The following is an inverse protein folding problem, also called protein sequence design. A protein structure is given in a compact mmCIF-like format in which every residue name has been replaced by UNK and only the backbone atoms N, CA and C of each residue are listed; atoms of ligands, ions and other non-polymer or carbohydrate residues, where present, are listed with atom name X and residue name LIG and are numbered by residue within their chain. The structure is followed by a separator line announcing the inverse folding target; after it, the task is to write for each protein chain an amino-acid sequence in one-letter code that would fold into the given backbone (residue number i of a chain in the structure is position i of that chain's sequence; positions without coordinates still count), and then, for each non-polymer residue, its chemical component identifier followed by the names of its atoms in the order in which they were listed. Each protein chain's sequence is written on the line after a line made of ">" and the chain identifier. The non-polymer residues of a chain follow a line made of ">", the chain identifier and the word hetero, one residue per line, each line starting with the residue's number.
data_IF_815198468810
#
_entry.id   IF_815198468810
#
_cell.length_a   1.000
_cell.length_b   1.000
_cell.length_c   1.000
_cell.angle_alpha   90.00
_cell.angle_beta   90.00
_cell.angle_gamma   90.00
#
_symmetry.space_group_name_H-M   'P 1'
#
loop_
_entity.id
_entity.type
_entity.pdbx_description
1 polymer ?
#
# COMPACT_ATOMS: atom_id res chain seq x y z
N UNK A 1 27.23 -11.68 -27.55
CA UNK A 1 27.02 -11.60 -28.73
C UNK A 1 25.22 -10.78 -28.34
N UNK A 2 25.49 -9.50 -28.34
CA UNK A 2 24.27 -8.67 -28.04
C UNK A 2 23.72 -7.97 -29.34
N UNK A 3 24.20 -8.69 -30.26
CA UNK A 3 23.67 -8.73 -31.73
C UNK A 3 22.26 -8.20 -32.10
N UNK A 4 21.18 -9.02 -31.38
CA UNK A 4 20.05 -9.37 -30.93
C UNK A 4 18.99 -8.33 -30.51
N UNK A 5 19.46 -7.36 -29.76
CA UNK A 5 19.42 -6.22 -29.10
C UNK A 5 18.75 -4.73 -30.07
N UNK A 6 17.69 -4.65 -30.51
CA UNK A 6 17.00 -3.66 -31.10
C UNK A 6 18.14 -2.09 -30.29
N UNK A 7 18.99 -1.91 -31.50
CA UNK A 7 20.20 -0.29 -31.10
C UNK A 7 19.07 0.81 -31.06
N UNK A 8 18.77 1.50 -30.22
CA UNK A 8 17.72 2.67 -29.97
C UNK A 8 18.63 3.62 -30.02
N UNK A 9 19.09 4.11 -31.52
CA UNK A 9 19.82 5.25 -31.89
C UNK A 9 19.68 6.63 -31.20
N UNK A 10 18.44 6.54 -30.69
CA UNK A 10 18.14 7.82 -29.53
C UNK A 10 18.79 8.24 -28.49
N UNK A 11 19.89 9.13 -28.25
CA UNK A 11 20.22 9.33 -26.95
C UNK A 11 19.65 9.41 -26.01
N UNK A 12 19.38 8.67 -25.55
CA UNK A 12 19.23 7.85 -23.94
C UNK A 12 17.52 8.69 -23.74
N UNK A 13 16.70 8.67 -23.72
CA UNK A 13 15.47 8.95 -23.05
C UNK A 13 16.08 8.63 -21.33
N UNK A 14 17.03 8.29 -20.91
CA UNK A 14 17.33 8.11 -19.56
C UNK A 14 17.16 8.93 -19.20
N UNK A 15 15.64 8.35 -17.71
CA UNK A 15 14.48 9.25 -16.89
C UNK A 15 16.10 10.40 -16.18
N UNK A 16 15.97 11.95 -16.38
CA UNK A 16 17.02 12.57 -15.54
C UNK A 16 16.92 12.34 -14.19
N UNK A 17 15.81 11.76 -13.55
CA UNK A 17 15.47 11.71 -11.90
C UNK A 17 16.84 10.92 -11.51
N UNK A 18 17.73 11.68 -10.25
CA UNK A 18 18.46 10.50 -9.67
C UNK A 18 18.09 9.33 -9.23
N UNK A 19 18.52 8.20 -9.28
CA UNK A 19 18.32 6.64 -8.77
C UNK A 19 18.21 7.13 -7.05
N UNK A 20 17.09 6.67 -6.33
CA UNK A 20 16.77 6.44 -5.27
C UNK A 20 18.29 5.82 -4.40
N UNK A 21 18.40 6.72 -3.62
CA UNK A 21 19.65 5.71 -2.43
C UNK A 21 19.20 4.68 -1.61
N UNK A 22 20.03 3.57 -1.56
CA UNK A 22 19.56 2.69 -0.82
C UNK A 22 20.62 2.43 0.63
N UNK A 23 20.17 2.33 1.42
CA UNK A 23 21.01 2.04 2.98
C UNK A 23 20.80 3.54 3.29
N UNK A 24 20.32 4.51 3.17
CA UNK A 24 20.47 5.63 3.74
C UNK A 24 19.13 6.57 4.52
N UNK A 25 19.61 6.95 5.73
CA UNK A 25 20.54 7.00 6.89
C UNK A 25 21.05 5.79 7.06
N UNK A 26 22.40 5.57 6.95
CA UNK A 26 22.84 3.86 7.60
C UNK A 26 22.84 4.37 9.03
N UNK A 27 22.91 2.89 9.43
CA UNK A 27 23.04 2.67 11.07
C UNK A 27 21.56 3.13 11.68
N UNK A 28 20.32 3.50 10.99
CA UNK A 28 19.17 3.72 11.85
C UNK A 28 18.23 2.90 11.37
N UNK A 29 18.55 1.44 10.99
CA UNK A 29 17.55 0.11 11.11
C UNK A 29 18.21 -0.76 11.89
N UNK A 30 17.93 -0.65 13.24
CA UNK A 30 18.48 -1.73 14.28
C UNK A 30 17.98 -2.79 14.25
N UNK A 31 18.63 -3.63 14.49
CA UNK A 31 18.13 -5.42 13.61
C UNK A 31 18.72 -6.23 15.58
N UNK A 32 17.60 -6.48 16.23
CA UNK A 32 18.03 -7.42 17.22
C UNK A 32 17.29 -8.52 17.55
N UNK A 33 17.84 -9.20 17.98
CA UNK A 33 19.43 -9.34 18.22
C UNK A 33 19.97 -9.73 16.56
N UNK A 34 21.06 -9.19 17.13
CA UNK A 34 22.20 -9.01 15.84
C UNK A 34 22.67 -10.74 15.77
N UNK A 35 22.71 -12.11 16.51
CA UNK A 35 22.85 -12.75 16.35
C UNK A 35 21.96 -13.38 16.81
N UNK A 36 21.12 -14.53 15.56
CA UNK A 36 20.07 -15.48 16.09
C UNK A 36 20.31 -16.46 15.84
N UNK A 37 20.04 -17.83 16.55
CA UNK A 37 20.02 -18.81 16.59
C UNK A 37 18.35 -19.69 16.22
N UNK A 38 18.98 -20.63 14.93
CA UNK A 38 17.66 -21.36 14.81
C UNK A 38 16.98 -22.11 16.07
N UNK A 39 15.53 -22.37 15.98
CA UNK A 39 14.89 -23.15 16.63
C UNK A 39 14.68 -24.94 16.53
N UNK A 40 14.11 -25.51 16.60
CA UNK A 40 14.15 -27.10 16.72
C UNK A 40 13.38 -27.26 14.87
N UNK A 41 12.56 -26.27 14.80
CA UNK A 41 11.87 -26.35 12.95
C UNK A 41 13.33 -25.78 12.17
N UNK A 42 14.61 -25.50 12.54
CA UNK A 42 15.23 -24.45 11.55
C UNK A 42 15.20 -23.32 11.49
N UNK A 43 14.24 -22.54 12.23
CA UNK A 43 13.60 -21.26 12.40
C UNK A 43 14.48 -20.22 13.16
N UNK A 44 14.95 -19.14 12.38
CA UNK A 44 15.34 -17.72 13.20
C UNK A 44 14.95 -16.55 12.92
N UNK A 45 13.86 -15.79 14.04
CA UNK A 45 13.57 -14.83 14.46
C UNK A 45 14.40 -13.65 14.67
N UNK A 46 14.49 -12.46 13.79
CA UNK A 46 15.28 -11.12 13.95
C UNK A 46 13.62 -10.37 13.99
N UNK A 47 14.01 -9.24 14.72
CA UNK A 47 13.36 -8.14 14.54
C UNK A 47 13.71 -6.67 14.04
N UNK A 48 13.56 -6.11 13.26
CA UNK A 48 13.56 -4.86 12.57
C UNK A 48 12.97 -3.45 13.48
N UNK A 49 14.09 -2.47 14.11
CA UNK A 49 13.14 -1.18 14.54
C UNK A 49 13.97 0.09 13.46
N UNK A 50 13.32 0.66 13.25
CA UNK A 50 13.46 2.15 12.33
C UNK A 50 13.24 2.90 13.81
N UNK A 51 13.68 4.23 13.52
CA UNK A 51 13.53 5.47 13.94
C UNK A 51 11.91 5.98 13.39
N UNK A 52 11.18 6.43 13.82
CA UNK A 52 9.94 6.71 13.39
C UNK A 52 9.81 8.03 12.85
N UNK A 53 10.69 9.03 12.23
CA UNK A 53 11.23 9.67 11.42
C UNK A 53 12.93 9.60 10.74
N UNK A 54 12.96 9.32 9.50
CA UNK A 54 13.99 9.37 8.87
C UNK A 54 14.34 10.14 7.71
N UNK A 55 13.26 11.02 6.97
CA UNK A 55 13.29 12.03 6.61
C UNK A 55 12.82 11.32 4.83
N UNK A 56 13.13 12.10 4.06
CA UNK A 56 12.87 11.49 2.69
C UNK A 56 14.18 11.27 1.73
N UNK A 57 14.59 10.54 2.24
CA UNK A 57 16.12 10.41 1.42
C UNK A 57 15.65 9.35 -0.02
N UNK A 58 14.74 8.90 -0.24
CA UNK A 58 14.76 8.75 -2.18
C UNK A 58 14.05 9.99 -2.53
N UNK A 59 13.70 11.14 -1.65
CA UNK A 59 13.16 12.22 -2.33
C UNK A 59 11.72 12.21 -2.84
N UNK A 60 11.53 11.13 -3.76
CA UNK A 60 10.08 11.54 -4.58
C UNK A 60 9.18 10.30 -4.30
N UNK A 61 9.77 9.30 -3.58
CA UNK A 61 9.15 8.24 -3.50
C UNK A 61 9.10 8.01 -2.11
N UNK A 62 8.01 7.65 -0.97
CA UNK A 62 7.90 7.30 0.19
C UNK A 62 8.79 6.10 0.78
N UNK A 63 9.32 6.33 1.91
CA UNK A 63 9.80 5.31 3.15
C UNK A 63 10.79 4.82 2.12
N UNK A 64 12.10 4.45 2.78
CA UNK A 64 13.37 3.91 2.32
C UNK A 64 13.67 2.54 2.16
N UNK A 65 14.14 2.24 1.87
CA UNK A 65 14.87 1.02 1.05
C UNK A 65 16.00 0.29 1.58
N UNK A 66 16.25 -0.37 2.65
CA UNK A 66 17.63 -1.61 3.48
C UNK A 66 17.84 -2.63 2.28
N UNK A 67 19.10 -3.18 2.39
CA UNK A 67 19.05 -4.21 1.50
C UNK A 67 20.36 -4.88 3.02
N UNK A 68 20.09 -5.85 3.17
CA UNK A 68 20.78 -6.91 4.41
C UNK A 68 21.05 -7.96 4.45
N UNK A 69 22.48 -8.18 4.37
CA UNK A 69 23.70 -8.93 4.37
C UNK A 69 23.60 -9.81 5.69
N UNK A 70 23.40 -10.87 5.43
CA UNK A 70 23.44 -11.96 6.58
C UNK A 70 24.20 -12.65 6.33
N UNK A 71 25.21 -13.22 7.49
CA UNK A 71 25.89 -14.50 7.61
C UNK A 71 25.71 -15.68 8.67
N UNK A 72 26.07 -17.01 8.38
CA UNK A 72 25.81 -17.93 9.39
C UNK A 72 26.64 -17.86 10.29
N UNK A 73 26.55 -18.39 11.55
CA UNK A 73 27.48 -17.98 12.83
C UNK A 73 28.90 -19.41 12.43
N UNK A 74 29.88 -19.41 12.78
CA UNK A 74 30.88 -19.63 12.28
C UNK A 74 31.32 -20.07 10.31
N UNK A 75 31.25 -19.72 9.70
CA UNK A 75 31.51 -19.99 8.54
C UNK A 75 32.61 -18.40 8.30
N UNK A 76 33.24 -18.90 7.06
CA UNK A 76 34.19 -17.53 5.93
C UNK A 76 33.29 -16.75 5.31
N UNK A 77 33.01 -15.79 5.51
CA UNK A 77 32.00 -15.13 4.61
C UNK A 77 31.19 -15.98 3.38
N UNK A 78 30.40 -15.68 3.50
CA UNK A 78 30.07 -16.73 1.99
C UNK A 78 29.30 -16.14 0.98
N UNK A 79 29.53 -16.39 -0.08
CA UNK A 79 29.48 -15.61 -1.63
C UNK A 79 28.20 -15.66 -1.41
N UNK A 80 27.67 -14.70 -0.90
CA UNK A 80 26.39 -13.86 -1.40
C UNK A 80 25.71 -13.69 -2.82
N UNK A 81 24.92 -14.03 -3.65
CA UNK A 81 24.64 -14.14 -4.55
C UNK A 81 23.65 -12.64 -4.65
N UNK A 82 23.62 -11.68 -5.71
CA UNK A 82 23.15 -10.80 -5.50
C UNK A 82 21.45 -10.55 -5.05
N UNK A 83 21.14 -11.49 -4.99
CA UNK A 83 19.49 -11.93 -4.72
C UNK A 83 19.50 -12.74 -3.42
N UNK A 84 20.45 -12.70 -2.87
CA UNK A 84 20.65 -13.27 -1.65
C UNK A 84 20.57 -12.26 -0.14
N UNK A 85 19.98 -11.30 0.18
CA UNK A 85 19.48 -10.69 1.09
C UNK A 85 18.39 -10.29 1.04
N UNK A 86 18.11 -9.63 2.38
CA UNK A 86 16.96 -9.20 3.02
C UNK A 86 16.09 -8.06 2.66
N UNK A 87 15.47 -7.46 2.07
CA UNK A 87 15.24 -6.77 1.12
C UNK A 87 14.00 -5.83 2.70
N UNK A 88 14.09 -4.96 3.12
CA UNK A 88 13.35 -4.44 3.83
C UNK A 88 12.90 -2.96 3.88
N UNK A 89 11.36 -2.50 3.42
CA UNK A 89 10.87 -1.25 2.94
C UNK A 89 10.54 -0.87 4.67
N UNK A 90 10.82 0.67 4.96
CA UNK A 90 10.64 0.94 5.63
C UNK A 90 10.07 2.62 5.60
N UNK A 91 8.79 3.05 6.56
CA UNK A 91 8.33 4.22 6.33
C UNK A 91 8.40 5.20 7.13
N UNK A 92 8.32 6.12 7.55
CA UNK A 92 8.35 7.50 8.48
C UNK A 92 6.79 7.14 8.86
N UNK A 93 7.02 7.34 9.76
CA UNK A 93 5.34 7.99 10.65
C UNK A 93 4.27 8.91 10.37
N UNK A 94 3.47 8.64 9.70
CA UNK A 94 2.41 9.74 9.06
C UNK A 94 1.23 9.40 9.94
N UNK A 95 1.38 11.06 11.14
CA UNK A 95 0.08 11.04 11.61
C UNK A 95 -0.73 12.10 11.41
N UNK A 96 -2.03 11.13 10.46
CA UNK A 96 -2.83 11.86 10.20
C UNK A 96 -4.10 12.08 11.11
N UNK A 97 -4.77 13.50 10.62
CA UNK A 97 -6.19 13.62 11.77
C UNK A 97 -7.15 12.48 11.33
N UNK A 98 -8.36 12.42 12.24
CA UNK A 98 -9.64 11.24 12.26
C UNK A 98 -9.99 11.82 11.03
N UNK A 99 -10.41 12.96 10.50
CA UNK A 99 -10.84 14.02 9.62
C UNK A 99 -9.96 14.68 8.51
N UNK A 100 -9.16 14.12 7.96
CA UNK A 100 -8.16 14.42 7.20
C UNK A 100 -8.77 15.55 5.72
N UNK A 101 -8.09 16.93 6.17
CA UNK A 101 -9.14 18.13 4.78
C UNK A 101 -8.21 17.63 3.43
N UNK A 102 -8.78 18.31 2.95
CA UNK A 102 -7.95 18.80 1.42
C UNK A 102 -6.71 19.10 1.84
N UNK A 103 -6.44 19.75 2.42
CA UNK A 103 -4.66 20.68 2.51
C UNK A 103 -3.70 19.29 3.22
N UNK A 104 -4.45 18.80 3.86
CA UNK A 104 -3.49 18.01 4.35
C UNK A 104 -3.04 16.58 3.96
N UNK A 105 -4.04 16.26 2.35
CA UNK A 105 -3.79 14.54 1.73
C UNK A 105 -3.80 15.28 0.36
N UNK A 106 -3.62 16.31 -0.09
CA UNK A 106 -3.12 17.35 -1.34
C UNK A 106 -1.87 17.35 -1.50
N UNK A 107 -0.86 17.16 -0.71
CA UNK A 107 0.34 17.05 -0.70
C UNK A 107 1.00 15.46 -1.19
N UNK A 108 -0.08 14.61 -0.94
CA UNK A 108 0.43 13.27 -1.37
C UNK A 108 -0.25 12.77 -2.47
N UNK A 109 -1.02 13.19 -2.80
CA UNK A 109 -2.14 13.44 -4.11
C UNK A 109 -0.89 14.38 -4.98
N UNK A 110 0.02 15.17 -4.76
CA UNK A 110 0.52 16.23 -5.92
C UNK A 110 1.90 15.30 -5.74
N UNK A 111 2.61 14.56 -4.78
CA UNK A 111 3.62 13.55 -4.74
C UNK A 111 3.51 13.01 -5.98
N UNK A 112 2.52 11.78 -6.03
CA UNK A 112 1.72 10.97 -6.83
C UNK A 112 1.84 11.30 -8.27
N UNK A 113 1.37 12.46 -8.40
CA UNK A 113 0.46 13.21 -9.60
C UNK A 113 2.02 13.23 -10.63
N UNK A 114 3.18 13.89 -9.89
CA UNK A 114 4.50 14.27 -10.16
C UNK A 114 5.30 12.59 -10.31
N UNK A 115 4.79 11.55 -9.57
CA UNK A 115 5.46 10.19 -9.99
C UNK A 115 4.66 9.77 -11.32
N UNK A 116 3.79 10.10 -11.59
CA UNK A 116 2.43 9.24 -12.70
C UNK A 116 2.17 10.22 -14.24
N UNK A 117 3.18 11.30 -14.65
CA UNK A 117 2.92 12.24 -15.25
C UNK A 117 1.73 11.98 -16.31
N UNK A 118 1.77 10.44 -17.10
CA UNK A 118 0.64 10.05 -17.99
C UNK A 118 -0.85 10.08 -17.71
N UNK A 119 -0.64 9.64 -16.20
CA UNK A 119 -2.31 9.71 -15.36
C UNK A 119 -2.50 10.97 -15.08
N UNK A 120 -1.73 12.16 -14.34
CA UNK A 120 -2.32 13.79 -14.21
C UNK A 120 -2.32 14.17 -15.34
N UNK A 121 -1.63 14.38 -17.05
CA UNK A 121 -1.71 15.29 -17.67
C UNK A 121 -3.10 14.71 -18.66
N UNK A 122 -2.85 13.66 -18.89
CA UNK A 122 -3.60 12.58 -20.18
C UNK A 122 -5.01 11.49 -19.43
N UNK A 123 -5.44 12.02 -18.19
CA UNK A 123 -6.51 10.73 -17.92
C UNK A 123 -6.82 11.97 -16.29
N UNK A 124 -6.45 11.91 -15.46
CA UNK A 124 -6.95 12.39 -14.34
C UNK A 124 -5.80 12.97 -13.34
N UNK A 125 -6.09 14.17 -13.30
CA UNK A 125 -5.49 14.69 -12.01
C UNK A 125 -5.88 14.77 -10.87
N UNK A 126 -5.52 13.76 -10.06
CA UNK A 126 -5.83 13.30 -8.30
C UNK A 126 -5.64 14.39 -7.45
N UNK A 127 -4.40 15.20 -7.75
CA UNK A 127 -3.80 17.02 -7.21
C UNK A 127 -4.75 17.86 -6.95
N UNK A 128 -6.04 17.46 -8.35
CA UNK A 128 -7.11 18.40 -7.92
C UNK A 128 -8.31 17.93 -7.44
N UNK A 129 -8.62 18.91 -6.82
CA UNK A 129 -10.00 18.55 -5.50
C UNK A 129 -10.85 17.92 -6.13
N UNK A 130 -11.11 18.75 -7.12
CA UNK A 130 -12.68 18.22 -7.66
C UNK A 130 -12.91 16.96 -8.63
N UNK A 131 -11.85 16.56 -9.40
CA UNK A 131 -11.37 15.67 -9.91
C UNK A 131 -11.01 14.28 -9.06
N UNK A 132 -10.47 14.50 -7.57
CA UNK A 132 -10.62 13.76 -6.72
C UNK A 132 -11.60 13.14 -6.06
N UNK A 133 -12.29 13.82 -5.57
CA UNK A 133 -13.58 14.12 -5.03
C UNK A 133 -14.52 13.38 -5.87
N UNK A 134 -14.85 13.58 -7.40
CA UNK A 134 -15.50 13.14 -8.05
C UNK A 134 -15.45 11.47 -8.46
N UNK A 135 -14.27 11.14 -8.12
CA UNK A 135 -13.79 10.18 -8.40
C UNK A 135 -13.45 9.23 -6.81
N UNK A 136 -13.71 9.81 -5.89
CA UNK A 136 -13.70 9.52 -4.92
C UNK A 136 -14.27 7.63 -4.54
N UNK A 137 -15.09 7.23 -5.29
CA UNK A 137 -15.68 5.73 -5.15
C UNK A 137 -14.52 4.74 -5.71
N UNK A 138 -13.71 5.27 -7.13
CA UNK A 138 -13.26 4.44 -7.73
C UNK A 138 -11.84 3.86 -6.70
N UNK A 139 -11.12 5.61 -6.54
CA UNK A 139 -10.22 5.76 -5.89
C UNK A 139 -10.29 4.74 -4.15
N UNK A 140 -11.48 4.79 -3.71
CA UNK A 140 -11.33 3.88 -2.49
C UNK A 140 -11.33 2.57 -2.71
N UNK A 141 -11.77 2.33 -3.49
CA UNK A 141 -11.81 0.73 -4.61
C UNK A 141 -10.26 0.70 -4.28
N UNK A 142 -9.84 0.83 -5.33
CA UNK A 142 -8.15 0.28 -5.72
C UNK A 142 -7.36 0.92 -4.62
N UNK A 143 -7.40 1.76 -3.39
CA UNK A 143 -6.57 2.32 -2.45
C UNK A 143 -6.99 1.36 -1.40
N UNK A 144 -7.68 0.39 -1.09
CA UNK A 144 -8.20 -0.31 -0.18
C UNK A 144 -8.24 -1.79 -0.35
N UNK A 145 -7.83 -1.96 -1.22
CA UNK A 145 -7.10 -3.53 -1.73
C UNK A 145 -6.16 -4.41 -0.91
N UNK A 146 -5.89 -5.29 -0.75
CA UNK A 146 -4.66 -5.97 -0.30
C UNK A 146 -3.85 -6.13 -1.55
N UNK A 147 -2.30 -5.80 -1.55
CA UNK A 147 -1.31 -5.95 -2.06
C UNK A 147 -1.26 -7.17 -3.36
N UNK A 148 -1.99 -8.56 -2.52
CA UNK A 148 -2.17 -9.63 -2.99
C UNK A 148 -3.49 -9.42 -4.28
N UNK A 149 -4.46 -8.68 -3.96
CA UNK A 149 -5.46 -8.57 -4.47
C UNK A 149 -4.76 -8.18 -7.02
N UNK A 150 -5.31 -8.54 -7.64
CA UNK A 150 -4.94 -8.03 -8.89
C UNK A 150 -5.12 -6.60 -9.26
N UNK A 151 -6.81 -6.20 -8.36
CA UNK A 151 -6.99 -4.71 -8.78
C UNK A 151 -6.18 -3.45 -7.62
N UNK A 152 -5.54 -4.52 -6.74
CA UNK A 152 -4.72 -3.59 -6.02
C UNK A 152 -3.75 -2.17 -6.87
N UNK A 153 -3.61 -1.24 -6.84
CA UNK A 153 -3.02 -0.38 -7.40
C UNK A 153 -1.23 -0.51 -6.61
N UNK A 154 -0.29 -0.89 -7.84
CA UNK A 154 0.67 -1.45 -7.59
C UNK A 154 1.75 -0.57 -6.94
N UNK A 155 1.79 0.96 -7.37
CA UNK A 155 2.26 2.26 -6.75
C UNK A 155 1.79 2.21 -5.35
N UNK A 156 0.69 2.19 -4.50
CA UNK A 156 0.41 2.12 -3.17
C UNK A 156 1.26 1.18 -2.21
N UNK A 157 2.26 0.69 -2.92
CA UNK A 157 3.36 -0.16 -2.58
C UNK A 157 4.44 0.62 -1.67
N UNK A 158 4.66 2.01 -2.51
CA UNK A 158 5.85 2.83 -2.56
C UNK A 158 4.66 4.24 -1.63
N UNK A 159 3.52 3.67 -1.02
CA UNK A 159 2.73 4.55 0.04
C UNK A 159 3.30 3.75 1.44
N UNK A 160 3.40 5.20 2.32
CA UNK A 160 3.46 4.36 4.03
C UNK A 160 1.92 4.12 4.37
N UNK A 161 1.42 3.11 5.05
CA UNK A 161 -0.04 2.87 5.31
C UNK A 161 -0.74 4.02 6.19
N UNK A 162 0.22 4.66 7.12
CA UNK A 162 -0.22 6.29 7.75
C UNK A 162 -1.07 6.83 6.41
N UNK A 163 -0.41 7.24 5.60
CA UNK A 163 -0.54 7.90 4.33
C UNK A 163 -2.04 8.01 3.02
N UNK A 164 -1.56 6.42 2.92
CA UNK A 164 -2.67 5.67 2.55
C UNK A 164 -4.35 5.20 3.14
N UNK A 165 -3.73 5.21 5.31
CA UNK A 165 -4.83 5.24 5.58
C UNK A 165 -5.71 6.77 5.70
N UNK A 166 -4.47 7.52 5.66
CA UNK A 166 -5.60 9.38 5.45
C UNK A 166 -5.89 9.43 4.29
N UNK A 167 -5.42 9.32 3.16
CA UNK A 167 -6.49 9.41 1.61
C UNK A 167 -7.95 8.80 1.94
N UNK A 168 -7.76 7.16 2.59
CA UNK A 168 -8.88 6.27 2.62
C UNK A 168 -10.06 7.15 3.84
N UNK A 169 -9.62 7.66 4.55
CA UNK A 169 -10.66 8.14 5.25
C UNK A 169 -10.79 9.63 4.65
N UNK A 170 -10.15 10.20 4.54
CA UNK A 170 -10.57 11.50 3.38
C UNK A 170 -11.64 11.03 2.32
N UNK A 171 -11.42 10.21 1.68
CA UNK A 171 -12.23 9.75 0.35
C UNK A 171 -13.11 9.40 1.28
N UNK A 172 -13.50 8.35 2.36
CA UNK A 172 -14.69 7.97 3.14
C UNK A 172 -15.59 9.23 3.60
N UNK A 173 -14.89 10.26 4.27
CA UNK A 173 -15.73 11.65 3.97
C UNK A 173 -16.15 12.57 3.17
N UNK A 174 -15.60 12.59 2.07
CA UNK A 174 -16.09 13.09 0.43
C UNK A 174 -16.99 12.17 0.10
N UNK A 175 -17.14 10.58 0.41
CA UNK A 175 -18.53 10.00 -0.21
C UNK A 175 -19.88 9.81 0.97
N UNK A 176 -19.18 10.46 2.13
CA UNK A 176 -20.14 10.46 3.05
C UNK A 176 -21.38 12.11 2.46
N UNK A 177 -19.94 12.81 2.75
CA UNK A 177 -20.73 14.34 1.37
C UNK A 177 -21.67 14.08 0.50
N UNK A 178 -20.98 13.72 -0.33
CA UNK A 178 -21.66 13.28 -1.87
C UNK A 178 -22.95 12.42 -1.39
N UNK A 179 -23.03 11.69 -0.70
CA UNK A 179 -24.49 10.79 -1.12
C UNK A 179 -25.88 11.76 0.22
N UNK A 180 -25.33 13.00 0.87
CA UNK A 180 -26.15 14.08 1.32
C UNK A 180 -26.35 14.98 0.61
N UNK A 181 -25.48 15.39 -0.57
CA UNK A 181 -25.71 16.43 -1.25
C UNK A 181 -26.15 16.45 -2.54
N UNK A 182 -25.49 14.87 -3.22
CA UNK A 182 -25.90 14.64 -4.77
C UNK A 182 -26.03 12.99 -5.08
N UNK A 183 -27.54 12.41 -4.26
CA UNK A 183 -27.59 10.76 -4.46
C UNK A 183 -27.72 10.41 -5.80
N UNK A 184 -27.62 11.10 -6.95
CA UNK A 184 -28.30 11.46 -8.28
C UNK A 184 -26.14 10.92 -8.69
N UNK A 185 -25.51 11.19 -8.46
CA UNK A 185 -24.00 11.40 -8.82
C UNK A 185 -23.49 9.39 -8.28
N UNK A 186 -24.05 9.20 -7.14
CA UNK A 186 -23.77 7.98 -6.30
C UNK A 186 -24.36 7.04 -7.29
N UNK A 187 -25.64 6.98 -7.64
CA UNK A 187 -26.48 6.07 -8.09
C UNK A 187 -25.71 5.80 -9.95
N UNK A 188 -25.03 7.28 -10.57
CA UNK A 188 -24.58 6.66 -11.79
C UNK A 188 -23.00 5.85 -11.34
N UNK A 189 -22.02 5.82 -10.57
CA UNK A 189 -21.08 4.89 -10.30
C UNK A 189 -21.97 3.81 -10.41
N UNK A 190 -23.49 3.38 -9.09
CA UNK A 190 -23.60 2.12 -8.98
C UNK A 190 -24.22 1.59 -10.86
N UNK A 191 -24.90 2.51 -11.12
CA UNK A 191 -25.39 2.11 -12.19
C UNK A 191 -24.01 2.00 -13.50
N UNK A 192 -22.84 1.72 -13.09
CA UNK A 192 -21.71 1.68 -14.07
C UNK A 192 -21.12 0.69 -13.55
N UNK A 193 -20.94 0.43 -12.14
CA UNK A 193 -20.42 -0.95 -11.54
C UNK A 193 -20.99 -2.60 -12.69
N UNK A 194 -20.76 -3.34 -13.27
CA UNK A 194 -20.82 -4.25 -13.56
C UNK A 194 -21.71 -5.73 -12.30
N UNK A 195 -21.90 -5.16 -11.59
CA UNK A 195 -21.69 -6.01 -10.25
C UNK A 195 -23.04 -5.63 -9.12
N UNK A 196 -23.98 -4.12 -9.44
CA UNK A 196 -25.11 -3.55 -9.38
C UNK A 196 -26.50 -4.79 -9.01
N UNK A 197 -26.31 -5.44 -10.21
CA UNK A 197 -27.04 -6.99 -9.78
C UNK A 197 -27.46 -7.78 -9.08
N UNK A 198 -26.06 -7.72 -8.05
CA UNK A 198 -26.17 -8.94 -7.23
C UNK A 198 -26.60 -7.88 -5.71
N UNK A 199 -28.07 -8.34 -5.53
CA UNK A 199 -28.63 -8.33 -4.20
C UNK A 199 -27.48 -8.24 -2.67
N UNK A 200 -27.62 -7.68 -1.96
CA UNK A 200 -26.81 -8.06 -0.65
C UNK A 200 -27.83 -9.28 -0.48
N UNK A 201 -27.12 -10.61 -0.26
CA UNK A 201 -27.42 -11.65 0.26
C UNK A 201 -27.76 -11.07 2.06
N UNK A 202 -28.85 -11.65 2.36
CA UNK A 202 -29.76 -11.21 3.37
C UNK A 202 -28.63 -11.89 4.64
N UNK A 203 -28.75 -10.72 5.50
CA UNK A 203 -28.24 -11.07 7.16
C UNK A 203 -28.12 -12.84 7.25
N UNK A 204 -27.37 -12.88 8.16
CA UNK A 204 -27.64 -14.81 8.49
C UNK A 204 -29.05 -14.65 9.43
N UNK A 205 -29.96 -15.17 9.24
CA UNK A 205 -31.06 -15.53 10.69
C UNK A 205 -30.16 -16.25 11.88
N UNK A 206 -30.67 -15.10 12.55
CA UNK A 206 -30.53 -15.08 14.05
C UNK A 206 -30.85 -16.90 14.44
N UNK A 207 -30.22 -17.48 14.90
CA UNK A 207 -30.47 -18.87 15.41
C UNK A 207 -31.52 -18.53 16.56
N UNK A 208 -32.77 -18.83 16.51
CA UNK A 208 -33.00 -18.63 17.91
C UNK A 208 -33.01 -20.01 18.44
N UNK A 209 -32.12 -20.30 19.52
CA UNK A 209 -31.93 -21.47 20.77
C UNK A 209 -32.85 -21.53 21.43
N UNK A 210 -33.77 -22.54 20.33
CA UNK A 210 -34.83 -23.38 21.34
C UNK A 210 -34.32 -24.22 22.22
N UNK A 211 -34.75 -24.63 23.63
CA UNK A 211 -33.94 -26.02 24.16
C UNK A 211 -34.83 -27.07 24.30
N UNK A 212 -34.16 -27.71 23.97
CA UNK A 212 -34.59 -29.38 23.72
C UNK A 212 -34.87 -29.84 24.73
N UNK A 213 -35.79 -30.23 25.44
CA UNK A 213 -35.43 -31.01 26.90
C UNK A 213 -36.97 -31.48 27.08
N UNK A 214 -36.80 -33.09 26.67
CA UNK A 214 -38.25 -33.81 27.42
C UNK A 214 -39.62 -33.90 25.63
N UNK A 215 -38.86 -34.97 25.61
CA UNK A 215 -39.78 -36.52 26.00
C UNK A 215 -39.23 -37.85 25.39
N UNK A 216 -38.78 -37.99 26.32
CA UNK A 216 -38.82 -39.87 26.26
C UNK A 216 -39.07 -40.83 27.72
N UNK A 217 -40.52 -40.85 27.42
CA UNK A 217 -41.12 -41.66 28.60
C UNK A 217 -42.31 -42.26 27.61
N UNK A 218 -42.06 -43.77 27.61
CA UNK A 218 -43.19 -44.21 27.03
C UNK A 218 -42.86 -44.80 25.12
N UNK A 219 -42.21 -46.32 25.15
CA UNK A 219 -42.82 -47.75 25.82
C UNK A 219 -41.46 -48.41 25.73
#
# INVERSE_FOLDING_TARGET
>A
DDADTPGDSTVGTTPTAAIPITNSPMGTLAILPQVVRTDAAGRATARFQAPPQFGCPRRYIDGQLYAIAYNFADADPIIQQTFDQISVLVFSTFNASEHPTWEEVQPIWKQYANLYPIMSKGLFDFSNQEVCDANAHILQFVLSKPITDPDHMPVTRDLSAGKRGALLRYLEGVKGRSAVHAPHLVARFQGRCPFSGVAPSSPPEEVENKPIFNRLRSR
#
